data_IF_190032255691
#
_entry.id   IF_190032255691
#
_cell.length_a   1.000
_cell.length_b   1.000
_cell.length_c   1.000
_cell.angle_alpha   90.00
_cell.angle_beta   90.00
_cell.angle_gamma   90.00
#
_symmetry.space_group_name_H-M   'P 1'
#
loop_
_entity.id
_entity.type
_entity.pdbx_description
1 polymer ?
#
# COMPACT_ATOMS: atom_id res chain seq x y z
N UNK A 1 60.74 -2.74 -13.70
CA UNK A 1 60.59 -3.28 -15.49
C UNK A 1 59.15 -3.21 -15.63
N UNK A 2 58.66 -2.15 -16.77
CA UNK A 2 57.62 -2.15 -17.82
C UNK A 2 56.21 -3.23 -17.50
N UNK A 3 55.47 -1.82 -17.29
CA UNK A 3 54.09 -1.68 -18.08
C UNK A 3 53.42 -2.35 -19.16
N UNK A 4 52.40 -2.43 -19.11
CA UNK A 4 50.97 -2.52 -20.04
C UNK A 4 49.98 -3.22 -19.46
N UNK A 5 48.72 -3.00 -19.43
CA UNK A 5 48.15 -1.76 -20.37
C UNK A 5 47.11 -2.06 -21.38
N UNK A 6 46.04 -2.80 -21.38
CA UNK A 6 44.91 -2.60 -22.89
C UNK A 6 43.60 -3.06 -21.83
N UNK A 7 43.01 -1.81 -22.03
CA UNK A 7 41.28 -1.42 -22.20
C UNK A 7 40.83 -2.18 -24.23
N UNK A 8 39.70 -3.07 -23.98
CA UNK A 8 39.17 -3.82 -24.90
C UNK A 8 37.57 -2.83 -25.02
N UNK A 9 37.83 -1.93 -25.84
CA UNK A 9 36.70 -1.39 -26.29
C UNK A 9 35.74 -2.29 -27.52
N UNK A 10 35.09 -2.75 -27.68
CA UNK A 10 34.54 -3.34 -29.03
C UNK A 10 33.66 -2.46 -29.76
N UNK A 11 34.16 -1.58 -30.32
CA UNK A 11 33.04 -0.59 -31.23
C UNK A 11 32.22 -1.51 -32.17
N UNK A 12 31.05 -1.68 -32.48
CA UNK A 12 30.34 -2.10 -33.42
C UNK A 12 29.58 -0.84 -34.22
N UNK A 13 29.76 -0.84 -35.98
CA UNK A 13 29.64 0.12 -36.29
C UNK A 13 27.78 0.80 -36.29
N UNK A 14 27.23 1.69 -36.76
CA UNK A 14 26.19 2.53 -37.01
C UNK A 14 25.61 1.93 -38.34
N UNK A 15 24.26 1.48 -38.28
CA UNK A 15 23.63 2.05 -39.54
C UNK A 15 21.89 1.45 -38.96
N UNK A 16 21.16 2.46 -39.51
CA UNK A 16 19.62 2.43 -39.52
C UNK A 16 18.88 2.58 -38.50
N UNK A 17 18.73 3.78 -37.73
CA UNK A 17 17.54 4.23 -37.57
C UNK A 17 16.94 5.36 -37.62
N UNK A 18 15.90 5.98 -38.14
CA UNK A 18 15.48 7.20 -38.17
C UNK A 18 14.74 7.44 -36.97
N UNK A 19 14.05 9.42 -37.10
CA UNK A 19 13.36 9.74 -36.02
C UNK A 19 12.34 9.24 -35.28
N UNK A 20 12.01 8.83 -34.40
CA UNK A 20 10.98 9.56 -33.12
C UNK A 20 10.56 8.39 -32.50
N UNK A 21 11.32 8.86 -30.85
CA UNK A 21 10.71 8.07 -29.47
C UNK A 21 11.99 8.81 -28.73
N UNK A 22 11.69 9.50 -27.63
CA UNK A 22 12.12 10.07 -26.06
C UNK A 22 12.64 8.68 -25.48
N UNK A 23 14.11 7.91 -25.18
CA UNK A 23 13.99 7.06 -24.86
C UNK A 23 14.36 7.37 -23.15
N UNK A 24 13.32 7.04 -21.85
CA UNK A 24 13.50 6.98 -20.56
C UNK A 24 14.94 6.32 -20.21
N UNK A 25 16.01 6.67 -19.73
CA UNK A 25 17.28 6.07 -19.39
C UNK A 25 16.94 5.84 -17.91
N UNK A 26 16.43 4.63 -17.48
CA UNK A 26 16.73 3.97 -16.21
C UNK A 26 18.32 3.72 -15.72
N UNK A 27 18.81 4.53 -14.22
CA UNK A 27 19.65 4.26 -14.10
C UNK A 27 20.12 2.91 -13.05
N UNK A 28 20.41 2.27 -13.22
CA UNK A 28 20.43 0.71 -11.95
C UNK A 28 22.02 1.08 -11.25
N UNK A 29 20.98 1.57 -10.23
CA UNK A 29 22.37 1.28 -9.19
C UNK A 29 22.39 -0.31 -8.16
N UNK A 30 22.97 -0.93 -8.27
CA UNK A 30 23.56 -2.47 -7.58
C UNK A 30 23.52 -2.03 -6.20
N UNK A 31 22.49 -2.99 -5.29
CA UNK A 31 22.29 -2.84 -3.82
C UNK A 31 23.31 -4.33 -3.61
N UNK A 32 24.45 -3.60 -2.91
CA UNK A 32 24.92 -4.62 -2.13
C UNK A 32 26.47 -4.52 -1.84
N UNK A 33 26.85 -3.91 -1.27
CA UNK A 33 27.99 -3.75 0.35
C UNK A 33 27.62 -3.28 1.22
N UNK A 34 26.81 -4.28 1.88
CA UNK A 34 26.99 -3.93 3.62
C UNK A 34 27.78 -5.11 4.21
N UNK A 35 28.87 -5.62 4.55
CA UNK A 35 29.43 -6.26 5.25
C UNK A 35 30.91 -6.31 5.60
N UNK A 36 31.15 -6.00 6.73
CA UNK A 36 32.24 -6.33 7.66
C UNK A 36 33.82 -5.77 7.81
N UNK A 37 34.18 -4.29 7.93
CA UNK A 37 35.50 -4.27 8.36
C UNK A 37 35.29 -3.98 9.84
N UNK A 38 36.05 -4.94 10.46
CA UNK A 38 36.54 -4.68 12.31
C UNK A 38 37.46 -3.48 12.39
N UNK A 39 38.02 -3.55 13.47
CA UNK A 39 39.03 -2.44 13.88
C UNK A 39 40.50 -3.02 13.25
N UNK A 40 40.85 -1.98 12.59
CA UNK A 40 42.47 -2.23 12.29
C UNK A 40 42.85 -2.21 10.38
N UNK A 41 42.67 -0.87 9.98
CA UNK A 41 43.30 -0.49 9.13
C UNK A 41 43.18 0.91 8.55
N UNK A 42 43.78 1.75 8.39
CA UNK A 42 44.16 3.23 8.09
C UNK A 42 44.16 3.37 6.39
N UNK A 43 43.08 3.81 6.04
CA UNK A 43 43.10 4.06 4.51
C UNK A 43 42.54 5.68 4.39
N UNK A 44 42.74 7.14 4.49
CA UNK A 44 42.33 8.20 4.47
C UNK A 44 41.91 8.92 2.92
N UNK A 45 41.76 8.05 1.99
CA UNK A 45 41.68 7.55 0.51
C UNK A 45 40.31 7.80 0.31
N UNK A 46 39.38 6.78 0.88
CA UNK A 46 37.93 6.04 0.14
C UNK A 46 36.66 7.85 1.15
N UNK A 47 37.37 8.39 1.67
CA UNK A 47 36.81 9.58 2.42
C UNK A 47 36.64 10.69 1.47
N UNK A 48 37.46 10.73 1.13
CA UNK A 48 37.90 12.19 0.11
C UNK A 48 37.27 11.88 -1.49
N UNK A 49 36.78 10.56 -2.02
CA UNK A 49 36.03 10.60 -3.19
C UNK A 49 34.81 10.21 -2.88
N UNK A 50 33.99 10.38 -1.86
CA UNK A 50 32.73 10.25 -1.03
C UNK A 50 32.52 11.73 -1.01
N UNK A 51 33.28 12.96 -0.54
CA UNK A 51 33.04 14.25 -0.81
C UNK A 51 33.08 14.73 -1.96
N UNK A 52 33.68 14.07 -2.79
CA UNK A 52 33.95 15.18 -4.34
C UNK A 52 32.33 14.24 -5.12
N UNK A 53 31.78 12.75 -4.71
CA UNK A 53 31.06 12.65 -5.59
C UNK A 53 29.32 13.32 -5.06
N UNK A 54 29.58 13.50 -3.84
CA UNK A 54 28.27 14.45 -3.11
C UNK A 54 28.41 15.96 -3.49
N UNK A 55 29.77 16.81 -3.75
CA UNK A 55 29.73 17.99 -4.49
C UNK A 55 29.55 18.26 -6.44
N UNK A 56 29.55 17.10 -6.83
CA UNK A 56 29.33 16.88 -8.29
C UNK A 56 28.14 16.86 -8.33
N UNK A 57 27.01 15.77 -7.29
CA UNK A 57 25.84 15.92 -7.59
C UNK A 57 24.88 17.28 -7.12
N UNK A 58 25.19 17.84 -6.46
CA UNK A 58 24.84 19.27 -5.95
C UNK A 58 25.03 20.03 -7.19
N UNK A 59 26.10 20.31 -7.94
CA UNK A 59 26.65 21.43 -9.12
C UNK A 59 25.20 20.78 -9.98
N UNK A 60 24.43 19.81 -10.48
CA UNK A 60 24.35 18.59 -11.52
C UNK A 60 22.38 19.41 -10.99
N UNK A 61 22.19 19.34 -9.96
CA UNK A 61 20.65 19.73 -9.60
C UNK A 61 20.58 21.49 -9.84
N UNK A 62 21.57 22.72 -9.74
CA UNK A 62 21.92 24.15 -9.80
C UNK A 62 22.07 24.33 -11.18
N UNK A 63 22.25 23.22 -11.96
CA UNK A 63 22.42 23.76 -13.51
C UNK A 63 21.24 23.19 -14.56
N UNK A 64 20.70 22.48 -13.89
CA UNK A 64 19.62 21.75 -14.91
C UNK A 64 18.43 22.64 -14.94
N UNK A 65 17.58 23.69 -14.69
CA UNK A 65 16.62 24.28 -15.13
C UNK A 65 17.28 25.48 -16.25
N UNK A 66 18.47 25.80 -16.48
CA UNK A 66 18.93 26.36 -17.52
C UNK A 66 18.67 25.91 -19.02
N UNK A 67 18.07 24.93 -19.45
CA UNK A 67 17.91 24.30 -20.80
C UNK A 67 17.12 23.55 -21.44
N UNK A 68 16.19 23.43 -20.68
CA UNK A 68 14.87 23.36 -20.62
C UNK A 68 13.34 24.43 -21.55
N UNK A 69 13.68 25.96 -21.36
CA UNK A 69 12.42 26.45 -21.92
C UNK A 69 11.11 26.65 -21.75
N UNK A 70 11.14 26.21 -20.17
CA UNK A 70 9.92 27.04 -19.18
C UNK A 70 9.64 28.04 -18.72
N UNK A 71 8.63 28.95 -19.20
CA UNK A 71 7.98 30.20 -19.39
C UNK A 71 7.47 30.21 -18.20
N UNK A 72 7.79 30.96 -16.71
CA UNK A 72 7.00 31.42 -15.73
C UNK A 72 8.21 32.38 -15.13
N UNK A 73 7.34 33.21 -14.61
CA UNK A 73 8.58 34.07 -14.03
C UNK A 73 8.89 34.21 -12.92
N UNK A 74 10.08 34.14 -12.42
CA UNK A 74 10.53 34.43 -11.02
C UNK A 74 11.93 34.90 -11.17
N UNK A 75 11.31 35.93 -9.92
CA UNK A 75 12.80 37.23 -10.35
C UNK A 75 14.05 36.95 -10.04
N UNK A 76 14.89 37.24 -10.27
CA UNK A 76 16.00 37.20 -10.14
C UNK A 76 17.02 37.00 -8.87
N UNK A 77 17.61 35.95 -8.57
CA UNK A 77 18.23 35.89 -7.26
C UNK A 77 19.66 36.35 -8.38
N UNK A 78 19.71 37.48 -8.87
CA UNK A 78 21.21 37.89 -8.98
C UNK A 78 22.50 37.91 -8.12
N UNK A 79 22.82 37.31 -6.56
CA UNK A 79 24.24 38.00 -5.89
C UNK A 79 24.45 36.75 -5.65
N UNK A 80 24.42 35.10 -6.03
CA UNK A 80 24.93 33.90 -5.69
C UNK A 80 26.33 33.52 -6.94
N UNK A 81 25.94 34.12 -8.44
CA UNK A 81 26.81 33.63 -9.08
C UNK A 81 28.55 34.45 -9.19
N UNK A 82 28.34 35.31 -8.71
CA UNK A 82 29.73 36.37 -8.66
C UNK A 82 30.80 35.93 -8.01
N UNK A 83 30.22 34.49 -7.09
CA UNK A 83 31.36 34.14 -6.17
C UNK A 83 32.07 32.70 -6.41
N UNK A 84 31.69 31.84 -6.99
CA UNK A 84 32.24 30.84 -7.53
C UNK A 84 33.27 30.79 -8.59
N UNK A 85 32.94 31.37 -9.33
CA UNK A 85 34.67 32.45 -10.50
C UNK A 85 35.36 32.02 -9.89
N UNK A 86 35.84 32.93 -8.49
CA UNK A 86 37.28 33.27 -8.31
C UNK A 86 37.69 32.35 -7.27
N UNK A 87 38.07 30.62 -7.49
CA UNK A 87 38.51 29.99 -6.76
C UNK A 87 39.70 29.27 -7.78
N UNK A 88 40.49 29.36 -8.35
CA UNK A 88 41.62 29.03 -9.34
C UNK A 88 43.01 29.04 -8.54
N UNK A 89 43.31 28.37 -7.68
CA UNK A 89 44.29 28.47 -6.84
C UNK A 89 44.42 26.77 -6.62
N UNK A 90 45.75 26.67 -6.27
CA UNK A 90 46.37 24.89 -5.84
C UNK A 90 46.05 24.86 -4.74
N UNK A 91 44.61 24.36 -3.84
CA UNK A 91 45.11 23.77 -2.43
C UNK A 91 46.10 23.53 -1.73
N UNK A 92 46.72 24.25 -1.35
CA UNK A 92 48.20 23.54 -0.69
C UNK A 92 47.66 22.79 0.52
N UNK A 93 48.25 21.56 1.29
CA UNK A 93 48.12 20.78 1.86
C UNK A 93 47.67 21.72 3.68
N UNK A 94 46.93 20.94 4.56
CA UNK A 94 46.19 21.44 6.17
C UNK A 94 45.87 20.24 6.56
N UNK A 95 46.65 19.67 7.22
CA UNK A 95 46.75 18.41 8.25
C UNK A 95 46.54 19.19 9.79
N UNK A 96 45.11 19.01 10.20
CA UNK A 96 44.90 19.12 11.38
C UNK A 96 43.97 17.76 11.93
N UNK A 97 44.23 17.41 13.32
CA UNK A 97 44.08 16.05 14.18
C UNK A 97 43.07 16.44 14.46
N UNK A 98 42.31 15.58 14.66
CA UNK A 98 40.53 15.72 15.51
C UNK A 98 40.33 14.34 15.97
N UNK A 99 40.11 14.72 17.37
CA UNK A 99 40.14 14.25 18.41
C UNK A 99 38.72 13.68 19.10
N UNK A 100 38.03 12.30 18.41
CA UNK A 100 36.62 12.06 19.08
C UNK A 100 36.54 12.13 20.85
N UNK A 101 35.50 12.51 20.83
CA UNK A 101 34.86 12.02 22.30
C UNK A 101 33.42 11.37 22.19
N UNK A 102 33.70 10.45 23.31
CA UNK A 102 32.62 9.43 23.45
C UNK A 102 31.82 9.94 24.41
N UNK A 103 30.58 10.13 24.11
CA UNK A 103 29.63 10.76 25.53
C UNK A 103 28.58 9.67 25.96
N UNK A 104 28.91 9.24 27.02
CA UNK A 104 27.27 8.41 27.42
C UNK A 104 26.65 9.03 28.58
N UNK A 105 25.54 8.43 27.91
CA UNK A 105 24.36 8.96 28.96
C UNK A 105 23.30 10.25 29.36
N UNK A 106 22.55 10.55 29.14
CA UNK A 106 21.42 11.77 29.67
C UNK A 106 20.39 11.25 29.85
N UNK A 107 19.64 11.32 30.90
CA UNK A 107 18.64 10.95 31.57
C UNK A 107 17.47 11.43 31.50
N UNK A 108 15.96 11.18 31.41
CA UNK A 108 14.77 12.26 31.22
C UNK A 108 14.14 12.90 32.06
N UNK A 109 13.61 14.06 31.54
CA UNK A 109 12.84 15.10 32.23
C UNK A 109 12.62 16.38 31.30
N UNK A 110 11.02 16.66 31.65
CA UNK A 110 10.35 17.30 30.64
C UNK A 110 9.98 17.61 29.67
N UNK A 111 8.91 16.99 29.44
CA UNK A 111 8.06 17.63 28.46
C UNK A 111 6.10 17.19 29.39
N UNK A 112 5.77 18.34 29.64
CA UNK A 112 4.29 18.29 29.61
C UNK A 112 3.47 18.68 28.51
N UNK A 113 2.14 17.79 28.38
CA UNK A 113 1.00 18.18 27.86
C UNK A 113 0.87 20.04 26.81
N UNK A 114 0.73 19.95 25.59
CA UNK A 114 -0.24 19.92 24.77
C UNK A 114 -0.77 19.53 23.71
N UNK A 115 -1.57 19.64 23.09
CA UNK A 115 -2.19 18.35 21.92
C UNK A 115 -2.56 19.50 20.65
N UNK A 116 -1.75 20.04 19.72
CA UNK A 116 -2.60 20.42 18.59
C UNK A 116 -1.96 20.04 17.04
N UNK A 117 -2.72 19.05 16.73
CA UNK A 117 -2.54 19.42 14.80
C UNK A 117 -1.01 19.81 14.47
N UNK A 118 -0.61 18.49 13.73
CA UNK A 118 0.66 18.93 12.88
C UNK A 118 -0.26 18.72 11.52
N UNK A 119 -0.73 19.39 10.76
CA UNK A 119 -0.71 19.53 9.43
C UNK A 119 0.15 19.48 7.96
N UNK A 120 0.35 18.76 7.57
CA UNK A 120 1.64 18.52 6.27
C UNK A 120 2.26 19.87 5.90
N UNK A 121 2.98 20.42 6.58
CA UNK A 121 3.29 22.36 5.75
C UNK A 121 4.84 22.47 6.71
N UNK A 122 6.19 21.83 5.59
CA UNK A 122 7.46 22.28 6.00
C UNK A 122 8.11 21.38 6.10
N UNK A 123 8.34 20.73 4.81
CA UNK A 123 9.82 20.24 4.72
C UNK A 123 11.03 21.23 4.19
N UNK A 124 11.16 22.41 5.92
CA UNK A 124 12.55 22.85 6.28
C UNK A 124 13.03 22.75 7.11
N UNK A 125 13.95 21.78 7.73
CA UNK A 125 14.70 21.15 8.53
C UNK A 125 15.32 19.43 8.12
N UNK A 126 16.34 19.71 7.76
CA UNK A 126 17.82 19.81 8.12
C UNK A 126 18.55 20.45 7.29
N UNK A 127 19.23 21.34 7.75
CA UNK A 127 20.80 22.26 7.99
C UNK A 127 21.68 22.31 9.00
N UNK A 128 21.01 22.32 9.97
CA UNK A 128 21.45 23.51 11.36
C UNK A 128 21.88 22.17 11.92
N UNK A 129 22.15 21.30 11.60
CA UNK A 129 22.84 20.57 12.39
C UNK A 129 24.71 20.03 12.01
N UNK A 130 25.06 20.92 11.62
CA UNK A 130 26.68 21.26 11.27
C UNK A 130 27.10 22.10 11.88
N UNK A 131 26.82 23.49 12.51
CA UNK A 131 27.39 24.16 12.17
C UNK A 131 27.70 24.17 13.66
N UNK A 132 28.63 23.68 14.91
CA UNK A 132 29.28 23.88 16.24
C UNK A 132 30.88 24.57 15.12
N UNK A 133 30.98 25.51 14.72
CA UNK A 133 32.07 26.11 14.08
C UNK A 133 33.46 26.04 15.50
N UNK A 134 33.94 25.99 15.28
CA UNK A 134 35.79 26.36 15.87
C UNK A 134 35.59 27.32 15.91
N UNK A 135 36.10 28.24 16.48
CA UNK A 135 36.70 30.01 16.84
C UNK A 135 37.57 30.11 15.46
N UNK A 136 38.24 29.02 14.35
CA UNK A 136 38.56 29.58 13.83
C UNK A 136 38.18 30.06 12.60
N UNK A 137 36.84 29.94 12.64
CA UNK A 137 35.65 30.29 11.29
C UNK A 137 35.40 31.54 11.53
N UNK A 138 35.95 32.33 12.51
CA UNK A 138 35.74 33.80 12.69
C UNK A 138 36.27 34.42 12.22
N UNK A 139 37.32 34.19 11.90
CA UNK A 139 38.34 35.45 11.12
C UNK A 139 38.49 35.40 9.53
N UNK A 140 37.33 34.83 8.82
CA UNK A 140 37.56 35.02 7.27
C UNK A 140 36.88 36.41 6.92
N UNK A 141 37.62 37.50 6.53
CA UNK A 141 37.07 38.92 6.07
C UNK A 141 35.96 38.78 4.85
N UNK A 142 35.85 37.54 4.60
CA UNK A 142 34.68 37.58 2.97
C UNK A 142 32.96 36.80 3.90
N UNK A 143 33.02 36.18 4.96
CA UNK A 143 32.23 35.95 5.26
C UNK A 143 31.23 36.71 6.71
N UNK A 144 32.41 38.03 6.95
CA UNK A 144 31.85 38.85 7.77
C UNK A 144 30.78 39.68 6.60
N UNK A 145 31.12 40.39 5.68
CA UNK A 145 30.41 40.92 4.60
C UNK A 145 29.48 39.87 4.16
N UNK A 146 29.05 39.19 3.93
CA UNK A 146 27.93 38.17 3.82
C UNK A 146 26.79 37.97 5.06
N UNK A 147 27.26 37.60 6.94
CA UNK A 147 26.71 38.10 7.71
C UNK A 147 26.25 39.92 7.60
N UNK A 148 26.91 40.54 7.42
CA UNK A 148 26.37 42.12 7.18
C UNK A 148 25.40 42.23 6.66
N UNK A 149 25.44 42.11 5.52
CA UNK A 149 24.10 41.91 4.64
C UNK A 149 22.76 41.20 4.92
N UNK A 150 23.35 40.45 5.92
CA UNK A 150 21.74 40.05 6.63
C UNK A 150 21.28 40.75 7.53
N UNK A 151 21.99 41.22 8.68
CA UNK A 151 22.21 41.86 9.65
C UNK A 151 21.54 43.13 9.58
N UNK A 152 21.66 43.74 7.94
CA UNK A 152 20.56 44.96 7.71
C UNK A 152 18.94 45.12 6.82
N UNK A 153 18.92 43.92 6.76
CA UNK A 153 17.33 43.36 6.32
C UNK A 153 16.71 43.74 7.31
N UNK A 154 16.94 43.36 8.73
CA UNK A 154 16.18 42.99 9.84
C UNK A 154 16.09 44.48 10.88
N UNK A 155 16.88 45.25 10.28
CA UNK A 155 16.99 46.49 11.41
C UNK A 155 15.97 47.75 10.74
N UNK A 156 15.04 47.84 9.44
CA UNK A 156 13.91 48.67 9.15
C UNK A 156 12.98 48.63 9.06
N UNK A 157 12.11 48.25 10.39
CA UNK A 157 10.55 48.40 10.32
C UNK A 157 10.39 48.75 12.17
N UNK A 158 10.55 49.26 12.80
CA UNK A 158 10.46 50.46 13.92
C UNK A 158 10.25 51.85 13.89
N UNK A 159 9.27 51.94 13.35
CA UNK A 159 8.76 53.23 13.46
C UNK A 159 7.15 53.00 13.31
N UNK A 160 6.58 53.69 14.56
CA UNK A 160 5.27 53.68 15.31
C UNK A 160 4.64 54.54 14.78
N UNK A 161 3.62 53.90 13.72
CA UNK A 161 2.53 55.04 13.07
C UNK A 161 1.33 53.74 12.92
N UNK A 162 0.07 54.05 13.62
CA UNK A 162 -1.06 53.41 13.65
C UNK A 162 -1.63 53.29 12.00
N UNK A 163 -1.62 52.27 11.64
CA UNK A 163 -2.64 52.12 10.14
C UNK A 163 -3.92 51.39 10.73
N UNK A 164 -4.85 52.00 10.09
CA UNK A 164 -6.30 51.59 10.17
C UNK A 164 -6.51 49.91 9.47
N UNK A 165 -6.95 49.10 10.36
CA UNK A 165 -7.10 47.34 10.17
C UNK A 165 -7.72 47.17 9.02
N UNK A 166 -8.03 46.84 7.51
CA UNK A 166 -8.54 46.43 6.45
C UNK A 166 -9.65 45.72 7.45
N UNK A 167 -11.31 45.74 6.27
CA UNK A 167 -12.07 44.91 6.71
C UNK A 167 -11.63 43.39 6.95
N UNK A 168 -12.40 42.91 7.56
CA UNK A 168 -12.18 40.99 7.51
C UNK A 168 -12.38 40.89 6.19
N UNK A 169 -11.72 40.41 5.28
CA UNK A 169 -12.38 39.57 3.79
C UNK A 169 -12.22 38.16 4.70
N UNK A 170 -13.79 37.67 4.05
CA UNK A 170 -13.81 36.65 4.54
C UNK A 170 -12.74 35.96 3.79
N UNK A 171 -12.30 34.73 4.36
CA UNK A 171 -11.34 33.69 3.91
C UNK A 171 -12.68 32.82 3.24
N UNK A 172 -12.53 33.12 2.15
CA UNK A 172 -12.70 31.76 0.84
C UNK A 172 -11.87 30.65 1.35
N UNK A 173 -13.22 29.11 1.61
CA UNK A 173 -12.70 28.30 1.95
C UNK A 173 -11.96 28.03 0.88
N UNK A 174 -10.06 27.41 1.49
CA UNK A 174 -9.69 27.02 0.23
C UNK A 174 -9.90 25.69 -0.35
N UNK A 175 -9.58 25.67 -1.84
CA UNK A 175 -10.14 24.63 -2.48
C UNK A 175 -9.58 23.38 -2.09
N UNK A 176 -10.60 22.72 -1.69
CA UNK A 176 -10.26 21.13 -1.12
C UNK A 176 -9.71 20.91 -2.36
N UNK A 177 -8.37 20.12 -2.53
CA UNK A 177 -7.82 19.69 -3.73
C UNK A 177 -8.47 18.22 -3.05
N UNK A 178 -9.78 17.63 -4.06
CA UNK A 178 -10.19 16.46 -4.01
C UNK A 178 -8.62 15.56 -4.79
N UNK A 179 -7.84 15.10 -4.21
CA UNK A 179 -6.93 13.90 -4.32
C UNK A 179 -8.27 12.58 -5.09
N UNK A 180 -8.69 12.43 -6.03
CA UNK A 180 -9.17 11.45 -6.34
C UNK A 180 -8.31 10.09 -6.52
N UNK A 181 -8.73 9.88 -5.62
CA UNK A 181 -7.28 8.31 -5.39
C UNK A 181 -8.30 6.91 -6.07
N UNK A 182 -7.38 6.70 -6.79
CA UNK A 182 -7.91 5.54 -7.79
C UNK A 182 -6.81 3.99 -7.37
N UNK A 183 -7.84 3.05 -7.44
CA UNK A 183 -7.39 1.87 -6.78
C UNK A 183 -7.74 0.54 -7.67
N UNK A 184 -7.14 0.05 -8.12
CA UNK A 184 -7.20 -1.33 -9.28
C UNK A 184 -6.79 -2.15 -8.21
N UNK A 185 -8.17 -3.01 -9.11
CA UNK A 185 -8.08 -4.54 -8.01
C UNK A 185 -7.85 -5.47 -9.39
N UNK A 186 -7.48 -6.66 -8.89
CA UNK A 186 -7.87 -8.12 -9.97
C UNK A 186 -8.86 -9.01 -9.01
N UNK A 187 -9.68 -9.54 -9.86
CA UNK A 187 -10.83 -10.74 -9.29
C UNK A 187 -10.39 -12.09 -10.13
N UNK A 188 -9.72 -12.66 -9.28
CA UNK A 188 -9.78 -14.34 -9.84
C UNK A 188 -10.96 -15.24 -9.63
N UNK A 189 -11.92 -15.04 -10.65
CA UNK A 189 -13.28 -15.72 -11.06
C UNK A 189 -12.85 -17.07 -11.17
N UNK A 190 -13.89 -17.99 -9.89
CA UNK A 190 -13.43 -19.61 -9.86
C UNK A 190 -14.40 -20.40 -10.30
N UNK A 191 -15.76 -19.87 -11.22
CA UNK A 191 -16.18 -20.08 -11.55
C UNK A 191 -17.58 -19.48 -12.46
N UNK A 192 -18.68 -19.50 -12.76
CA UNK A 192 -19.16 -19.46 -13.80
C UNK A 192 -20.71 -19.46 -12.74
N UNK A 193 -21.04 -18.34 -13.03
CA UNK A 193 -22.69 -18.59 -11.87
C UNK A 193 -23.55 -19.35 -12.54
N UNK A 194 -24.69 -19.99 -12.39
CA UNK A 194 -25.72 -21.03 -12.72
C UNK A 194 -26.49 -20.34 -13.74
N UNK A 195 -27.10 -20.75 -14.85
CA UNK A 195 -27.98 -20.00 -15.78
C UNK A 195 -28.95 -18.93 -14.98
N UNK A 196 -29.56 -19.09 -14.34
CA UNK A 196 -30.59 -18.15 -13.81
C UNK A 196 -29.75 -17.11 -12.90
N UNK A 197 -28.98 -17.64 -12.57
CA UNK A 197 -28.49 -16.34 -11.65
C UNK A 197 -27.81 -15.94 -13.08
N UNK A 198 -26.98 -15.82 -13.81
CA UNK A 198 -26.48 -15.35 -14.84
C UNK A 198 -26.94 -14.57 -15.77
N UNK A 199 -28.44 -14.71 -15.81
CA UNK A 199 -29.73 -14.17 -16.70
C UNK A 199 -30.05 -12.94 -15.81
N UNK A 200 -29.98 -13.15 -14.52
CA UNK A 200 -30.70 -11.67 -13.65
C UNK A 200 -29.49 -10.99 -13.25
N UNK A 201 -28.43 -11.20 -13.02
CA UNK A 201 -27.29 -11.09 -12.28
C UNK A 201 -25.80 -10.57 -13.20
N UNK A 202 -25.63 -11.55 -14.19
CA UNK A 202 -24.71 -10.99 -14.99
C UNK A 202 -23.49 -12.22 -14.28
N UNK A 203 -22.19 -11.79 -14.77
CA UNK A 203 -20.90 -12.77 -14.69
C UNK A 203 -20.49 -12.35 -13.33
N UNK A 204 -19.74 -13.47 -12.36
CA UNK A 204 -19.28 -12.60 -11.28
C UNK A 204 -18.41 -11.60 -11.33
N UNK A 205 -17.93 -11.27 -12.43
CA UNK A 205 -17.36 -9.72 -12.81
C UNK A 205 -18.40 -8.88 -11.92
N UNK A 206 -19.63 -8.68 -13.30
CA UNK A 206 -20.82 -7.85 -12.71
C UNK A 206 -21.29 -7.81 -11.20
N UNK A 207 -21.33 -9.11 -10.66
CA UNK A 207 -21.98 -9.20 -9.19
C UNK A 207 -20.55 -8.65 -8.06
N UNK A 208 -19.79 -8.91 -8.49
CA UNK A 208 -18.44 -8.33 -7.80
C UNK A 208 -18.30 -7.03 -7.97
N UNK A 209 -18.64 -6.66 -9.06
CA UNK A 209 -18.31 -4.72 -9.46
C UNK A 209 -19.86 -4.69 -9.03
N UNK A 210 -20.82 -4.78 -9.12
CA UNK A 210 -21.78 -4.36 -7.92
C UNK A 210 -21.56 -4.07 -6.63
N UNK A 211 -20.98 -5.29 -6.25
CA UNK A 211 -21.26 -5.28 -4.33
C UNK A 211 -19.72 -4.24 -4.04
N UNK A 212 -18.68 -4.15 -4.88
CA UNK A 212 -17.81 -3.15 -4.53
C UNK A 212 -17.92 -1.94 -4.89
N UNK A 213 -18.59 -1.68 -6.04
CA UNK A 213 -19.24 0.04 -5.91
C UNK A 213 -20.61 0.36 -5.02
N UNK A 214 -21.28 -0.78 -4.63
CA UNK A 214 -22.32 -0.09 -3.36
C UNK A 214 -21.28 -0.56 -2.14
N UNK A 215 -21.11 -1.18 -1.61
CA UNK A 215 -19.61 -1.17 -0.62
C UNK A 215 -19.35 0.33 -0.05
N UNK A 216 -18.49 0.35 -1.62
CA UNK A 216 -17.58 1.82 -1.69
C UNK A 216 -18.55 2.66 -1.70
N UNK A 217 -19.75 3.28 -1.92
CA UNK A 217 -20.53 4.34 -1.88
C UNK A 217 -21.07 4.44 0.01
N UNK A 218 -20.68 3.11 0.85
CA UNK A 218 -21.50 3.21 2.06
C UNK A 218 -20.33 3.49 2.40
N UNK A 219 -19.27 2.74 2.48
CA UNK A 219 -17.99 3.37 3.29
C UNK A 219 -17.71 4.58 3.33
N UNK A 220 -17.52 5.09 2.07
CA UNK A 220 -17.32 6.92 2.19
C UNK A 220 -18.57 7.40 2.76
N UNK A 221 -19.94 7.27 2.28
CA UNK A 221 -21.24 8.02 3.15
C UNK A 221 -21.25 7.74 4.28
N UNK A 222 -20.63 6.59 5.00
CA UNK A 222 -20.56 6.32 6.18
C UNK A 222 -19.40 7.61 7.43
N UNK A 223 -18.44 7.91 6.36
CA UNK A 223 -17.60 9.23 7.05
C UNK A 223 -17.85 10.42 6.19
N UNK A 224 -19.35 10.96 5.62
CA UNK A 224 -19.34 11.90 5.15
C UNK A 224 -18.35 12.11 3.92
N UNK A 225 -17.49 11.60 3.29
CA UNK A 225 -16.74 12.17 2.35
C UNK A 225 -17.38 11.64 1.16
N UNK A 226 -17.16 12.69 0.04
CA UNK A 226 -18.07 12.84 -1.33
C UNK A 226 -17.55 10.99 -1.98
N UNK A 227 -18.80 10.84 -2.81
CA UNK A 227 -19.07 9.51 -3.21
C UNK A 227 -17.89 9.52 -4.41
N UNK A 228 -17.14 9.95 -4.69
CA UNK A 228 -16.28 10.13 -6.14
C UNK A 228 -14.80 10.43 -5.63
N UNK A 229 -14.40 10.52 -4.63
CA UNK A 229 -13.33 10.97 -3.81
C UNK A 229 -12.47 9.34 -4.26
N UNK A 230 -13.21 8.19 -4.30
CA UNK A 230 -12.52 7.59 -4.46
C UNK A 230 -12.58 6.43 -5.69
N UNK A 231 -11.92 5.79 -6.45
CA UNK A 231 -12.90 5.52 -7.84
C UNK A 231 -11.68 3.83 -7.62
N UNK A 232 -12.10 2.74 -8.63
CA UNK A 232 -11.25 1.55 -8.69
C UNK A 232 -11.90 0.58 -9.94
N UNK A 233 -10.64 0.38 -10.37
CA UNK A 233 -10.85 -0.59 -11.26
C UNK A 233 -10.91 -1.94 -10.95
N UNK A 234 -11.61 -3.08 -11.90
CA UNK A 234 -11.57 -4.64 -11.67
C UNK A 234 -11.96 -5.17 -12.62
N UNK A 235 -10.53 -5.87 -13.10
CA UNK A 235 -10.21 -6.73 -14.01
C UNK A 235 -10.65 -8.31 -13.80
N UNK A 236 -11.13 -8.92 -14.59
CA UNK A 236 -11.11 -10.12 -14.05
C UNK A 236 -10.77 -11.12 -15.17
N UNK A 237 -10.34 -11.83 -14.02
CA UNK A 237 -9.09 -12.98 -15.12
C UNK A 237 -9.82 -14.45 -14.15
N UNK A 238 -10.45 -15.50 -15.75
CA UNK A 238 -10.56 -16.75 -15.36
C UNK A 238 -10.15 -17.66 -15.14
N UNK A 239 -9.42 -18.07 -13.78
CA UNK A 239 -8.73 -19.14 -13.19
C UNK A 239 -9.24 -20.15 -13.71
N UNK A 240 -10.73 -20.88 -13.71
CA UNK A 240 -10.54 -21.95 -14.69
C UNK A 240 -10.30 -22.06 -15.95
N UNK A 241 -9.90 -21.25 -16.37
CA UNK A 241 -9.25 -20.98 -18.08
C UNK A 241 -7.99 -20.97 -17.56
N UNK A 242 -7.47 -20.66 -16.42
CA UNK A 242 -5.91 -20.73 -15.91
C UNK A 242 -5.89 -18.65 -17.01
N UNK A 243 -6.42 -18.68 -16.94
CA UNK A 243 -6.01 -17.39 -16.85
C UNK A 243 -5.67 -15.82 -15.92
N UNK A 244 -4.17 -15.56 -15.68
CA UNK A 244 -4.06 -15.55 -14.37
C UNK A 244 -3.48 -13.33 -14.90
N UNK A 245 -3.26 -12.68 -13.70
CA UNK A 245 -2.59 -11.46 -14.02
C UNK A 245 -0.87 -11.60 -14.79
N UNK A 246 -0.88 -10.81 -15.28
CA UNK A 246 0.89 -11.04 -16.07
C UNK A 246 1.69 -10.71 -15.00
N UNK A 247 2.73 -10.77 -14.65
CA UNK A 247 3.66 -11.12 -14.07
C UNK A 247 4.15 -9.35 -13.50
N UNK A 248 4.28 -8.71 -14.81
CA UNK A 248 4.43 -7.30 -14.92
C UNK A 248 3.18 -6.19 -14.67
N UNK A 249 1.93 -6.91 -14.13
CA UNK A 249 1.26 -6.04 -13.81
C UNK A 249 0.47 -6.29 -12.57
N UNK A 250 1.17 -7.56 -12.19
CA UNK A 250 0.84 -7.78 -10.52
C UNK A 250 1.32 -6.19 -9.42
N UNK A 251 2.31 -5.33 -9.78
CA UNK A 251 2.92 -4.24 -8.84
C UNK A 251 1.74 -3.44 -9.10
N UNK A 252 1.04 -3.22 -9.95
CA UNK A 252 -0.03 -2.38 -10.50
C UNK A 252 -1.20 -2.58 -9.65
N UNK A 253 -1.33 -3.64 -9.05
CA UNK A 253 -2.73 -4.53 -8.43
C UNK A 253 -2.54 -3.56 -6.78
N UNK A 254 -3.65 -2.99 -6.41
CA UNK A 254 -3.97 -2.72 -4.96
C UNK A 254 -4.26 -3.73 -4.17
N UNK A 255 -4.98 -4.69 -4.82
CA UNK A 255 -5.42 -5.65 -3.74
C UNK A 255 -6.20 -7.06 -5.31
N UNK A 256 -5.96 -8.10 -4.43
CA UNK A 256 -6.82 -9.71 -5.26
C UNK A 256 -7.70 -10.16 -4.80
N UNK A 257 -8.99 -10.13 -5.28
CA UNK A 257 -9.92 -11.15 -4.50
C UNK A 257 -10.24 -12.52 -5.14
N UNK A 258 -10.32 -13.03 -4.44
CA UNK A 258 -11.03 -14.53 -4.93
C UNK A 258 -12.33 -14.67 -4.84
N UNK A 259 -13.20 -15.00 -5.76
CA UNK A 259 -14.63 -15.55 -6.07
C UNK A 259 -15.15 -16.65 -5.15
N UNK A 260 -15.95 -16.68 -4.51
CA UNK A 260 -16.84 -18.41 -4.79
C UNK A 260 -16.59 -19.40 -5.91
N UNK A 261 -16.94 -20.41 -5.52
CA UNK A 261 -17.20 -21.62 -6.66
C UNK A 261 -17.88 -22.71 -6.32
N UNK A 262 -18.91 -23.59 -7.10
CA UNK A 262 -19.46 -24.71 -6.30
C UNK A 262 -18.30 -26.00 -6.75
N UNK A 263 -17.11 -25.80 -7.37
CA UNK A 263 -15.89 -26.37 -7.27
C UNK A 263 -15.58 -27.04 -5.51
N UNK A 264 -15.68 -28.02 -5.36
CA UNK A 264 -14.41 -28.29 -3.85
C UNK A 264 -13.04 -28.05 -3.94
N UNK A 265 -12.59 -27.49 -3.06
CA UNK A 265 -11.31 -26.44 -3.24
C UNK A 265 -10.36 -27.72 -3.28
N UNK A 266 -10.46 -29.05 -2.93
CA UNK A 266 -9.58 -30.10 -2.45
C UNK A 266 -9.64 -30.81 -4.14
N UNK A 267 -10.75 -30.58 -5.11
CA UNK A 267 -10.74 -31.71 -6.03
C UNK A 267 -9.62 -31.22 -6.99
N UNK A 268 -9.41 -32.73 -7.52
CA UNK A 268 -8.29 -32.59 -8.57
C UNK A 268 -8.60 -32.37 -9.68
N UNK A 269 -9.25 -31.02 -10.25
CA UNK A 269 -9.23 -30.14 -10.86
C UNK A 269 -8.06 -29.67 -11.70
N UNK A 270 -7.24 -29.58 -12.62
CA UNK A 270 -6.03 -29.34 -13.45
C UNK A 270 -6.01 -27.74 -12.71
N UNK A 271 -6.94 -26.97 -12.23
CA UNK A 271 -6.53 -25.10 -12.67
C UNK A 271 -6.35 -25.17 -10.72
N UNK A 272 -6.44 -26.08 -10.04
CA UNK A 272 -6.59 -25.72 -8.67
C UNK A 272 -5.21 -25.65 -8.10
N UNK A 273 -4.26 -26.78 -8.40
CA UNK A 273 -2.84 -26.68 -8.27
C UNK A 273 -2.33 -25.13 -8.73
N UNK A 274 -2.58 -24.75 -9.89
CA UNK A 274 -1.81 -23.77 -10.54
C UNK A 274 -2.49 -22.51 -9.53
N UNK A 275 -3.66 -22.77 -9.15
CA UNK A 275 -4.22 -21.45 -8.15
C UNK A 275 -3.42 -21.40 -7.16
N UNK A 276 -3.74 -22.23 -6.75
CA UNK A 276 -2.56 -22.85 -5.22
C UNK A 276 -1.35 -21.94 -5.03
N UNK A 277 -0.47 -22.45 -6.11
CA UNK A 277 0.73 -21.77 -6.17
C UNK A 277 1.03 -20.31 -6.52
N UNK A 278 -0.49 -19.58 -7.62
CA UNK A 278 -0.32 -18.45 -7.82
C UNK A 278 -0.58 -17.72 -5.92
N UNK A 279 -1.38 -18.10 -5.98
CA UNK A 279 -1.79 -17.27 -4.47
C UNK A 279 -1.11 -17.39 -3.15
N UNK A 280 0.00 -18.46 -3.22
CA UNK A 280 1.27 -18.69 -2.45
C UNK A 280 2.19 -17.73 -2.64
N UNK A 281 2.88 -17.63 -4.14
CA UNK A 281 3.32 -16.93 -4.50
C UNK A 281 3.21 -15.28 -4.33
N UNK A 282 1.83 -14.86 -4.32
CA UNK A 282 1.49 -13.48 -4.49
C UNK A 282 1.43 -13.18 -3.05
N UNK A 283 1.34 -13.97 -2.32
CA UNK A 283 1.10 -13.42 -0.73
C UNK A 283 2.54 -13.52 -0.13
N UNK A 284 3.44 -13.97 -0.55
CA UNK A 284 4.93 -14.13 -0.23
C UNK A 284 5.73 -12.97 -1.13
N UNK A 285 5.14 -13.15 -2.22
CA UNK A 285 6.43 -11.93 -3.02
C UNK A 285 5.82 -10.73 -3.08
N UNK A 286 4.58 -10.27 -3.54
CA UNK A 286 3.91 -9.30 -3.38
C UNK A 286 3.30 -8.73 -2.30
N UNK A 287 4.20 -8.06 -0.92
CA UNK A 287 3.74 -7.76 0.48
C UNK A 287 2.85 -6.26 0.40
N UNK A 288 2.54 -5.70 -0.71
CA UNK A 288 2.15 -4.65 -1.14
C UNK A 288 0.34 -4.79 -1.38
N UNK A 289 0.03 -5.91 -1.74
CA UNK A 289 -0.88 -6.59 -2.44
C UNK A 289 -2.06 -6.81 -1.43
N UNK A 290 -3.05 -6.65 -1.41
CA UNK A 290 -3.91 -7.13 -0.06
C UNK A 290 -4.65 -8.35 -0.73
N UNK A 291 -5.06 -9.34 -0.40
CA UNK A 291 -5.63 -10.53 -0.75
C UNK A 291 -6.93 -10.70 0.11
N UNK A 292 -7.92 -10.88 -0.59
CA UNK A 292 -8.76 -11.04 -0.46
C UNK A 292 -9.71 -12.28 -0.74
N UNK A 293 -10.28 -12.72 0.17
CA UNK A 293 -11.22 -14.50 0.39
C UNK A 293 -12.09 -14.58 0.82
N UNK A 294 -13.10 -14.98 -0.95
CA UNK A 294 -14.84 -15.40 -0.83
C UNK A 294 -15.10 -16.56 -0.67
N UNK A 295 -15.42 -17.73 0.55
CA UNK A 295 -16.25 -18.69 0.21
C UNK A 295 -14.92 -19.49 -0.25
N UNK A 296 -15.17 -20.38 -1.36
CA UNK A 296 -13.96 -21.02 -2.31
C UNK A 296 -12.65 -19.99 -1.83
N UNK A 297 -12.63 -18.71 -2.54
CA UNK A 297 -11.46 -17.98 -2.39
C UNK A 297 -10.54 -18.14 -0.43
N UNK A 298 -11.67 -18.15 0.47
CA UNK A 298 -11.26 -18.54 1.56
C UNK A 298 -10.51 -19.49 1.51
N UNK A 299 -11.01 -20.81 1.27
CA UNK A 299 -10.33 -21.82 1.38
C UNK A 299 -9.26 -22.41 0.63
N UNK A 300 -9.19 -21.99 -0.47
CA UNK A 300 -7.55 -21.72 -1.32
C UNK A 300 -6.90 -21.30 -0.71
N UNK A 301 -6.79 -19.71 -0.34
CA UNK A 301 -6.22 -19.12 0.71
C UNK A 301 -5.19 -19.68 2.02
N UNK A 302 -6.69 -20.80 2.70
CA UNK A 302 -5.60 -21.56 3.49
C UNK A 302 -4.84 -22.52 2.76
N UNK A 303 -5.51 -23.20 1.86
CA UNK A 303 -4.57 -24.75 1.43
C UNK A 303 -3.56 -24.44 0.68
N UNK A 304 -2.88 -22.93 0.27
CA UNK A 304 -1.97 -22.66 -0.66
C UNK A 304 -0.98 -22.09 0.24
N UNK A 305 -1.31 -21.57 1.69
CA UNK A 305 -0.65 -21.37 2.90
C UNK A 305 -0.56 -22.74 3.90
N UNK A 306 -0.32 -23.74 3.51
CA UNK A 306 -0.65 -25.11 4.02
C UNK A 306 -1.20 -25.27 5.46
N UNK A 307 -2.65 -24.87 5.38
CA UNK A 307 -4.08 -25.45 5.74
C UNK A 307 -4.45 -26.20 4.95
N UNK A 308 -6.12 -26.61 5.47
CA UNK A 308 -6.49 -27.53 4.51
C UNK A 308 -7.90 -26.80 4.53
N UNK A 309 -9.17 -27.90 3.75
CA UNK A 309 -9.80 -27.85 3.12
C UNK A 309 -10.70 -29.02 3.21
N UNK A 310 -11.88 -29.17 3.74
CA UNK A 310 -12.31 -30.86 3.92
C UNK A 310 -14.38 -30.72 3.78
N UNK A 311 -15.01 -31.43 3.63
CA UNK A 311 -16.52 -31.83 3.65
C UNK A 311 -16.43 -31.58 5.28
N UNK A 312 -17.42 -30.56 5.76
CA UNK A 312 -17.83 -30.42 6.55
C UNK A 312 -19.27 -31.60 7.41
N UNK A 313 -18.76 -32.19 7.87
CA UNK A 313 -19.53 -33.34 8.79
C UNK A 313 -20.93 -33.02 8.92
N UNK A 314 -21.16 -31.64 9.83
CA UNK A 314 -22.24 -31.18 10.15
C UNK A 314 -23.25 -30.22 9.13
N UNK A 315 -22.74 -30.17 7.85
CA UNK A 315 -23.90 -30.11 6.06
C UNK A 315 -23.31 -28.85 5.78
N UNK A 316 -24.32 -28.56 5.43
CA UNK A 316 -25.14 -26.98 4.45
C UNK A 316 -25.46 -25.90 5.66
N UNK A 317 -24.87 -24.94 5.20
CA UNK A 317 -24.89 -23.69 5.42
C UNK A 317 -25.79 -22.94 4.58
N UNK A 318 -27.11 -22.50 4.46
CA UNK A 318 -27.27 -22.03 3.37
C UNK A 318 -28.55 -20.85 3.57
N UNK A 319 -28.24 -19.54 3.09
CA UNK A 319 -28.95 -18.17 3.48
C UNK A 319 -28.41 -17.43 4.97
N UNK A 320 -28.99 -16.77 5.23
CA UNK A 320 -28.26 -15.97 6.19
C UNK A 320 -28.39 -16.69 7.85
N UNK A 321 -26.74 -16.43 8.35
CA UNK A 321 -26.61 -17.19 9.52
C UNK A 321 -26.06 -15.94 10.28
N UNK A 322 -26.00 -16.36 11.82
CA UNK A 322 -25.19 -15.63 12.88
C UNK A 322 -24.33 -16.03 12.50
N UNK A 323 -23.30 -15.33 12.40
CA UNK A 323 -21.60 -15.47 13.25
C UNK A 323 -21.50 -15.11 14.27
N UNK A 324 -20.93 -15.81 15.49
CA UNK A 324 -20.35 -15.16 16.28
C UNK A 324 -18.88 -14.74 16.65
N UNK A 325 -18.70 -13.73 16.63
CA UNK A 325 -17.60 -12.92 16.06
C UNK A 325 -16.71 -13.07 17.78
N UNK A 326 -15.71 -13.79 17.40
CA UNK A 326 -14.56 -13.45 18.76
C UNK A 326 -14.16 -12.13 18.87
N UNK A 327 -13.08 -12.17 19.66
CA UNK A 327 -12.67 -10.24 20.11
C UNK A 327 -11.96 -9.95 19.31
N UNK A 328 -11.15 -10.38 18.10
CA UNK A 328 -11.01 -10.17 16.67
C UNK A 328 -11.71 -9.63 15.82
N UNK A 329 -12.63 -10.58 15.46
CA UNK A 329 -14.00 -10.43 14.52
C UNK A 329 -14.60 -9.02 14.88
N UNK A 330 -15.18 -8.87 16.40
CA UNK A 330 -15.60 -7.47 17.62
C UNK A 330 -14.81 -6.41 16.76
N UNK A 331 -13.47 -6.45 16.96
CA UNK A 331 -12.70 -5.29 16.83
C UNK A 331 -12.47 -5.15 14.96
N UNK A 332 -12.33 -5.77 14.66
CA UNK A 332 -12.58 -5.92 13.31
C UNK A 332 -13.63 -5.41 12.56
N UNK A 333 -15.06 -6.09 12.59
CA UNK A 333 -16.14 -5.04 12.25
C UNK A 333 -16.95 -4.26 13.00
N UNK A 334 -16.56 -3.87 14.19
CA UNK A 334 -17.03 -3.23 14.78
C UNK A 334 -18.66 -3.47 15.34
N UNK A 335 -18.87 -4.66 15.38
CA UNK A 335 -19.81 -5.11 15.55
C UNK A 335 -19.72 -6.44 16.85
N UNK A 336 -21.30 -7.06 17.37
CA UNK A 336 -20.81 -8.01 18.28
C UNK A 336 -21.22 -9.29 17.31
N UNK A 337 -21.83 -9.43 16.36
CA UNK A 337 -22.47 -10.63 15.88
C UNK A 337 -22.41 -10.23 14.15
N UNK A 338 -22.42 -10.90 13.41
CA UNK A 338 -22.32 -10.61 12.19
C UNK A 338 -23.19 -11.35 11.15
N UNK A 339 -24.23 -11.15 10.49
CA UNK A 339 -25.17 -11.40 9.13
C UNK A 339 -24.43 -11.96 7.88
N UNK A 340 -24.41 -12.88 7.32
CA UNK A 340 -23.96 -12.89 6.29
C UNK A 340 -24.86 -14.03 5.38
N UNK A 341 -24.56 -14.23 4.10
CA UNK A 341 -25.24 -15.15 3.67
C UNK A 341 -24.35 -16.00 3.46
N UNK A 342 -24.73 -17.17 3.69
CA UNK A 342 -23.84 -18.78 3.49
C UNK A 342 -24.19 -19.58 2.08
N UNK A 343 -23.44 -20.51 1.78
CA UNK A 343 -23.38 -21.43 0.88
C UNK A 343 -22.31 -21.82 0.41
N UNK A 344 -22.26 -22.89 1.57
CA UNK A 344 -20.96 -23.88 1.91
C UNK A 344 -21.42 -25.30 2.39
N UNK A 345 -20.82 -26.18 2.00
CA UNK A 345 -20.61 -27.70 2.96
C UNK A 345 -19.41 -27.99 2.86
N UNK A 346 -18.53 -27.61 2.26
CA UNK A 346 -16.73 -27.17 2.86
C UNK A 346 -16.78 -26.43 3.93
N UNK A 347 -15.36 -26.81 4.70
CA UNK A 347 -14.70 -25.70 5.52
C UNK A 347 -13.52 -25.96 5.74
N UNK A 348 -12.66 -24.90 6.09
CA UNK A 348 -11.53 -25.14 6.65
C UNK A 348 -11.38 -25.05 8.04
N UNK A 349 -11.23 -26.41 9.08
CA UNK A 349 -11.12 -26.67 9.88
C UNK A 349 -10.63 -25.65 10.53
N UNK A 350 -10.89 -25.76 12.33
CA UNK A 350 -9.63 -24.50 12.75
C UNK A 350 -8.80 -25.13 13.02
N UNK A 351 -8.43 -26.52 13.68
CA UNK A 351 -7.28 -27.54 13.63
C UNK A 351 -6.56 -27.45 12.75
N UNK A 352 -6.83 -26.83 11.37
CA UNK A 352 -6.08 -26.83 10.18
C UNK A 352 -6.15 -25.41 9.69
N UNK A 353 -6.58 -24.09 10.24
CA UNK A 353 -6.01 -22.94 9.87
C UNK A 353 -4.29 -22.85 9.76
N UNK A 354 -3.89 -22.11 9.00
CA UNK A 354 -2.53 -22.16 8.56
C UNK A 354 -2.20 -21.30 9.05
N UNK A 355 -0.91 -21.38 9.37
CA UNK A 355 0.51 -20.40 10.05
C UNK A 355 0.36 -19.10 10.92
N UNK A 356 0.01 -18.26 11.19
CA UNK A 356 -0.59 -17.10 11.46
C UNK A 356 -1.33 -16.51 11.10
N UNK A 357 -2.42 -17.17 10.44
CA UNK A 357 -3.64 -16.60 10.54
C UNK A 357 -4.65 -16.80 12.01
N UNK A 358 -5.60 -15.69 12.22
CA UNK A 358 -6.55 -15.53 13.24
C UNK A 358 -7.88 -15.90 13.14
N UNK A 359 -8.59 -16.58 13.22
CA UNK A 359 -9.74 -16.68 13.04
C UNK A 359 -10.75 -15.45 13.55
N UNK A 360 -11.56 -15.41 12.83
CA UNK A 360 -12.57 -14.17 13.29
C UNK A 360 -13.98 -14.35 13.99
N UNK A 361 -14.31 -15.77 14.00
CA UNK A 361 -15.51 -15.72 13.92
C UNK A 361 -16.19 -16.95 13.62
N UNK A 362 -17.42 -17.84 14.26
CA UNK A 362 -17.75 -19.19 14.19
C UNK A 362 -19.13 -19.41 13.90
N UNK A 363 -19.66 -20.62 13.64
CA UNK A 363 -21.33 -20.68 13.63
C UNK A 363 -21.13 -22.05 14.61
N UNK A 364 -22.44 -22.84 14.82
CA UNK A 364 -22.44 -24.22 15.42
C UNK A 364 -21.84 -25.11 14.37
N UNK A 365 -21.92 -25.02 13.07
CA UNK A 365 -21.74 -25.80 12.46
C UNK A 365 -20.24 -25.56 11.49
N UNK A 366 -19.67 -24.54 11.87
CA UNK A 366 -18.52 -24.13 11.00
C UNK A 366 -17.57 -23.09 12.12
N UNK A 367 -16.47 -23.38 12.53
CA UNK A 367 -15.05 -23.18 13.41
C UNK A 367 -14.49 -22.28 12.92
N UNK A 368 -14.35 -22.47 11.55
CA UNK A 368 -13.90 -21.07 11.19
C UNK A 368 -14.98 -20.30 9.71
N UNK A 369 -15.28 -19.41 10.35
CA UNK A 369 -15.71 -18.29 9.17
C UNK A 369 -15.39 -17.58 8.61
N UNK A 370 -14.18 -17.04 8.63
CA UNK A 370 -13.20 -16.19 8.09
C UNK A 370 -12.15 -15.88 8.91
N UNK A 371 -10.71 -15.75 8.25
CA UNK A 371 -9.26 -15.25 8.89
C UNK A 371 -8.75 -14.75 8.35
N UNK A 372 -7.64 -14.02 9.40
CA UNK A 372 -6.96 -12.37 8.99
C UNK A 372 -5.59 -13.44 8.78
N UNK A 373 -4.56 -12.50 8.27
CA UNK A 373 -3.29 -12.22 8.36
C UNK A 373 -2.65 -11.11 8.43
N UNK A 374 -2.20 -10.99 9.33
CA UNK A 374 -1.46 -9.78 9.60
C UNK A 374 -0.04 -10.11 8.89
N UNK A 375 0.49 -8.30 8.69
CA UNK A 375 2.05 -8.30 8.47
C UNK A 375 2.76 -8.65 9.55
N UNK A 376 3.91 -9.30 9.63
CA UNK A 376 5.03 -9.76 10.62
C UNK A 376 5.27 -8.47 11.41
N UNK A 377 5.21 -8.59 12.85
CA UNK A 377 5.74 -7.20 13.89
C UNK A 377 4.47 -6.63 14.24
N UNK A 378 3.15 -7.00 13.89
CA UNK A 378 2.23 -6.16 14.32
C UNK A 378 1.09 -7.24 15.27
N UNK A 379 0.65 -6.28 16.30
CA UNK A 379 0.24 -7.13 17.23
C UNK A 379 -0.80 -6.01 17.97
N UNK A 380 -1.60 -6.67 19.11
CA UNK A 380 -2.70 -5.76 19.57
C UNK A 380 -3.55 -5.67 18.82
N UNK A 381 -4.71 -4.34 18.76
CA UNK A 381 -5.73 -3.87 18.48
C UNK A 381 -5.62 -3.96 16.96
N UNK A 382 -6.60 -4.66 16.01
CA UNK A 382 -6.29 -4.45 14.83
C UNK A 382 -6.51 -3.08 14.69
N UNK A 383 -5.50 -2.78 13.18
CA UNK A 383 -5.47 -1.81 12.53
C UNK A 383 -5.44 -2.50 10.75
N UNK A 384 -6.21 -2.11 9.81
CA UNK A 384 -6.75 -2.22 9.07
C UNK A 384 -5.55 -2.58 7.76
N UNK A 385 -4.69 -1.37 8.08
CA UNK A 385 -3.32 -1.03 7.34
C UNK A 385 -2.45 -2.53 7.50
N UNK A 386 -2.39 -3.31 8.52
CA UNK A 386 -1.95 -4.24 9.43
C UNK A 386 -2.12 -5.60 9.05
N UNK A 387 -3.18 -5.52 8.19
CA UNK A 387 -3.87 -6.67 7.67
C UNK A 387 -3.55 -7.00 6.07
N UNK A 388 -2.59 -8.14 5.90
CA UNK A 388 -2.49 -8.17 4.71
C UNK A 388 -3.27 -9.33 3.83
N UNK A 389 -3.92 -10.05 4.80
CA UNK A 389 -4.65 -11.19 3.82
C UNK A 389 -6.25 -11.24 4.83
N UNK A 390 -7.15 -11.11 4.30
CA UNK A 390 -8.53 -11.32 5.00
C UNK A 390 -9.53 -12.07 4.03
N UNK A 391 -10.38 -13.06 5.11
CA UNK A 391 -11.33 -13.76 3.93
C UNK A 391 -12.47 -14.63 5.08
N UNK A 392 -13.45 -14.19 4.84
CA UNK A 392 -15.20 -14.82 4.79
C UNK A 392 -15.25 -16.27 4.16
N UNK A 393 -15.90 -16.86 4.75
CA UNK A 393 -16.60 -18.28 4.80
C UNK A 393 -17.76 -18.02 3.97
N UNK A 394 -18.32 -17.09 4.24
CA UNK A 394 -19.85 -16.45 3.72
C UNK A 394 -19.59 -15.21 2.37
N UNK A 395 -21.06 -15.62 1.42
CA UNK A 395 -20.80 -14.20 0.82
C UNK A 395 -21.57 -12.74 0.56
N UNK A 396 -20.50 -12.53 0.71
CA UNK A 396 -20.87 -10.50 1.41
C UNK A 396 -21.54 -9.95 -0.14
N UNK A 397 -21.16 -10.64 -1.28
CA UNK A 397 -21.64 -10.51 -2.34
C UNK A 397 -23.04 -11.04 -2.71
N UNK A 398 -23.64 -11.64 -2.31
CA UNK A 398 -25.32 -12.55 -2.11
C UNK A 398 -26.16 -11.59 -1.71
N UNK A 399 -27.44 -12.23 -1.80
CA UNK A 399 -28.62 -11.11 -1.92
C UNK A 399 -29.70 -12.82 -1.95
N UNK A 400 -30.77 -12.09 -1.46
CA UNK A 400 -31.74 -13.32 -1.15
C UNK A 400 -32.44 -13.70 -2.89
N UNK A 401 -32.58 -12.88 -3.77
CA UNK A 401 -32.23 -13.28 -5.35
C UNK A 401 -31.39 -14.24 -5.85
N UNK A 402 -29.74 -14.23 -5.49
CA UNK A 402 -28.81 -14.92 -5.82
C UNK A 402 -28.83 -16.23 -4.95
N UNK A 403 -29.75 -16.50 -3.79
CA UNK A 403 -29.32 -17.11 -2.93
C UNK A 403 -30.36 -18.35 -3.53
N UNK A 404 -32.32 -17.91 -3.59
CA UNK A 404 -32.74 -18.52 -4.05
C UNK A 404 -33.10 -19.27 -5.18
N UNK A 405 -32.42 -18.55 -6.38
CA UNK A 405 -31.76 -19.13 -7.32
C UNK A 405 -30.72 -20.30 -7.57
N UNK A 406 -29.76 -20.19 -6.82
CA UNK A 406 -28.76 -21.16 -6.33
C UNK A 406 -29.48 -22.22 -5.42
N UNK A 407 -30.25 -21.91 -4.27
CA UNK A 407 -31.61 -23.10 -3.65
C UNK A 407 -32.02 -23.90 -4.89
N UNK A 408 -32.77 -23.28 -5.99
CA UNK A 408 -33.87 -24.11 -7.14
C UNK A 408 -33.21 -24.85 -7.47
N UNK A 409 -32.20 -24.53 -8.19
CA UNK A 409 -31.42 -25.38 -9.25
C UNK A 409 -31.02 -26.12 -8.33
N UNK A 410 -30.21 -25.99 -7.01
CA UNK A 410 -29.92 -26.91 -6.40
C UNK A 410 -30.57 -28.33 -6.18
N UNK A 411 -32.22 -27.84 -5.30
CA UNK A 411 -32.77 -29.06 -5.01
C UNK A 411 -33.12 -29.69 -6.45
N UNK A 412 -33.35 -28.93 -7.36
CA UNK A 412 -33.56 -29.34 -9.04
C UNK A 412 -32.41 -30.90 -9.22
N UNK A 413 -31.04 -30.59 -8.86
CA UNK A 413 -29.84 -31.51 -8.81
C UNK A 413 -29.92 -32.44 -7.85
N UNK A 414 -30.65 -32.31 -7.33
CA UNK A 414 -30.60 -33.27 -5.95
C UNK A 414 -29.28 -32.93 -4.67
N UNK A 415 -28.71 -32.16 -4.64
CA UNK A 415 -27.48 -31.74 -4.58
C UNK A 415 -27.97 -31.43 -3.05
N UNK A 416 -28.98 -31.14 -2.68
CA UNK A 416 -29.48 -30.23 -1.19
C UNK A 416 -30.78 -31.25 -0.88
N UNK A 417 -30.55 -31.66 0.76
CA UNK A 417 -32.18 -32.22 0.99
C UNK A 417 -33.07 -31.47 0.85
N UNK A 418 -34.28 -31.98 1.22
CA UNK A 418 -35.42 -30.78 1.67
C UNK A 418 -35.22 -30.17 2.56
N UNK A 419 -34.54 -30.49 3.68
CA UNK A 419 -34.82 -29.86 4.96
C UNK A 419 -33.85 -28.69 4.90
N UNK A 420 -32.53 -29.15 3.81
CA UNK A 420 -31.48 -27.80 3.40
C UNK A 420 -32.27 -26.98 2.55
N UNK A 421 -33.34 -26.96 2.06
CA UNK A 421 -33.44 -26.36 1.24
C UNK A 421 -34.98 -25.12 1.45
N UNK A 422 -35.25 -26.11 2.66
CA UNK A 422 -36.90 -25.00 3.36
C UNK A 422 -35.91 -24.23 4.23
N UNK A 423 -34.98 -24.65 4.76
CA UNK A 423 -34.12 -24.05 5.75
C UNK A 423 -33.48 -22.60 4.62
N UNK A 424 -32.81 -22.78 3.88
CA UNK A 424 -32.44 -21.78 2.81
C UNK A 424 -32.89 -21.06 2.52
N UNK A 425 -34.36 -21.47 1.75
CA UNK A 425 -35.59 -20.44 1.40
C UNK A 425 -36.05 -19.31 2.62
N UNK A 426 -36.36 -20.09 4.03
CA UNK A 426 -36.56 -19.27 5.15
C UNK A 426 -35.48 -18.36 5.35
N UNK A 427 -33.97 -18.82 5.39
CA UNK A 427 -33.43 -17.59 5.71
C UNK A 427 -32.51 -16.68 4.21
N UNK A 428 -32.71 -17.02 2.94
CA UNK A 428 -32.50 -16.25 1.87
C UNK A 428 -32.90 -14.48 1.99
N UNK A 429 -34.06 -14.42 2.46
CA UNK A 429 -35.00 -13.24 3.04
C UNK A 429 -33.95 -12.26 3.97
N UNK A 430 -33.42 -12.65 4.67
CA UNK A 430 -32.67 -12.44 6.09
C UNK A 430 -32.21 -10.88 5.64
N UNK A 431 -32.12 -10.41 6.47
CA UNK A 431 -31.10 -8.92 6.41
C UNK A 431 -29.46 -9.45 6.64
N UNK A 432 -28.73 -9.14 5.73
CA UNK A 432 -27.27 -9.21 5.85
C UNK A 432 -26.44 -8.20 5.88
N UNK A 433 -25.16 -8.50 6.75
CA UNK A 433 -24.20 -7.04 6.53
C UNK A 433 -23.28 -6.92 5.72
N UNK A 434 -23.48 -7.55 4.43
CA UNK A 434 -22.61 -7.83 3.08
C UNK A 434 -22.04 -6.39 2.61
N UNK A 435 -23.15 -5.51 2.71
CA UNK A 435 -22.43 -4.18 1.92
C UNK A 435 -22.21 -3.21 3.25
N UNK A 436 -22.94 -3.37 4.05
CA UNK A 436 -22.58 -2.06 5.09
C UNK A 436 -21.68 -2.36 5.93
N UNK A 437 -21.16 -3.72 6.71
CA UNK A 437 -20.13 -3.92 7.23
C UNK A 437 -19.16 -4.19 6.69
N UNK A 438 -19.09 -5.90 5.86
CA UNK A 438 -17.79 -6.56 5.68
C UNK A 438 -17.39 -5.93 4.16
N UNK A 439 -17.65 -5.33 3.68
CA UNK A 439 -17.33 -4.63 2.26
C UNK A 439 -16.90 -3.31 2.93
N UNK A 440 -17.66 -2.86 3.95
CA UNK A 440 -16.46 -1.32 4.33
C UNK A 440 -15.18 -1.86 4.96
N UNK A 441 -15.35 -3.06 5.65
CA UNK A 441 -14.11 -3.71 6.60
C UNK A 441 -12.78 -4.24 4.82
N UNK A 442 -13.21 -4.13 4.11
CA UNK A 442 -12.73 -4.68 2.52
C UNK A 442 -11.76 -3.08 1.96
N UNK A 443 -12.54 -2.67 1.76
CA UNK A 443 -12.21 -0.88 1.67
C UNK A 443 -11.09 -0.44 2.96
N UNK A 444 -11.62 -0.55 3.88
CA UNK A 444 -10.89 -0.03 5.39
C UNK A 444 -9.39 -0.96 4.86
N UNK A 445 -9.16 -1.90 4.46
CA UNK A 445 -7.93 -2.93 4.47
C UNK A 445 -7.26 -2.18 3.26
N UNK A 446 -7.67 -1.92 2.28
CA UNK A 446 -7.45 -1.47 0.83
C UNK A 446 -7.15 0.21 1.13
N UNK A 447 -7.30 0.29 2.25
CA UNK A 447 -6.61 1.70 3.24
C UNK A 447 -7.79 3.17 2.68
N UNK A 448 -8.73 2.45 2.19
CA UNK A 448 -10.14 3.40 2.44
C UNK A 448 -10.41 3.60 3.53
N UNK A 449 -10.01 5.16 4.19
CA UNK A 449 -10.26 5.21 5.64
C UNK A 449 -10.61 7.01 5.60
#
# INVERSE_FOLDING_TARGET
>A
MLASGSLLLLLLPPSAYGPRSPICEYWYVPRRLVGVFGPGHPDLQSLADHHQLFLQSLIIWVLAPAKLGYRTPVEPLSCAISTVAKLEGPIKHWYGSCKMYKIQHLSPTYIGRSSSVFSEQHCYIEFAYYMHLSPLFMENPALKSILGLWGTFVRTQETSARIPRPPHRRRLPRPILIMNRHLNLALLICDTPLPAVKDAHGSYLDIFQTHLQKSLKSALGSKGQPTDSVQFTLDGYDVVQQVYPEEAKLEMYDGIVLTGSAASAYAPLPWIQPLLEFVARVIKNYPRIKVLGICFGHQIIARALGGQCVPNEKGWEVGVFDVQLNKLGKELFGCSNLRIHQMHRDHVPDTHTPAGFEIIGTTPACANQGMVLRYPGTSGKINYEDVHVFTVQGHPEFHESIVSKVVDARELNGVMSPAVVADGRRRAPLAHDGIPVIGKVMWAILGVD
#
